data_IF_248958960155
#
_entry.id   IF_248958960155
#
_cell.length_a   1.000
_cell.length_b   1.000
_cell.length_c   1.000
_cell.angle_alpha   90.00
_cell.angle_beta   90.00
_cell.angle_gamma   90.00
#
_symmetry.space_group_name_H-M   'P 1'
#
loop_
_entity.id
_entity.type
_entity.pdbx_description
1 polymer ?
#
# COMPACT_ATOMS: atom_id res chain seq x y z
N UNK A 1 27.74 9.76 11.97
CA UNK A 1 27.24 9.86 13.03
C UNK A 1 25.94 8.79 13.84
N UNK A 2 24.60 9.17 12.74
CA UNK A 2 23.59 7.86 12.79
C UNK A 2 23.69 6.77 12.13
N UNK A 3 24.72 6.72 10.66
CA UNK A 3 25.05 5.32 10.28
C UNK A 3 26.13 4.70 11.25
N UNK A 4 26.71 5.16 11.87
CA UNK A 4 27.65 4.50 13.19
C UNK A 4 26.77 3.68 13.67
N UNK A 5 25.90 4.85 14.57
CA UNK A 5 24.97 3.76 15.67
C UNK A 5 24.16 2.97 15.48
N UNK A 6 24.05 2.43 14.04
CA UNK A 6 23.63 1.81 12.95
C UNK A 6 24.31 0.30 12.56
N UNK A 7 25.43 0.66 12.37
CA UNK A 7 26.75 -0.14 12.00
C UNK A 7 27.02 -0.98 13.53
N UNK A 8 26.86 -0.22 15.15
CA UNK A 8 27.14 -0.21 16.12
C UNK A 8 26.12 -1.57 16.70
N UNK A 9 24.72 -1.33 16.69
CA UNK A 9 23.92 -2.17 16.55
C UNK A 9 22.94 -2.50 16.05
N UNK A 10 23.37 -3.72 15.20
CA UNK A 10 22.42 -3.96 13.89
C UNK A 10 21.28 -4.87 14.03
N UNK A 11 20.61 -4.81 15.27
CA UNK A 11 19.47 -4.90 15.41
C UNK A 11 18.54 -3.86 16.03
N UNK A 12 19.20 -2.43 15.71
CA UNK A 12 18.42 -0.92 16.29
C UNK A 12 17.50 -0.74 14.70
N UNK A 13 17.74 -0.87 13.57
CA UNK A 13 17.07 -0.77 12.36
C UNK A 13 15.69 -1.29 12.73
N UNK A 14 15.57 -2.88 12.55
CA UNK A 14 14.63 -3.96 12.66
C UNK A 14 13.98 -3.46 13.42
N UNK A 15 14.44 -3.15 14.64
CA UNK A 15 13.28 -2.84 15.81
C UNK A 15 12.70 -1.34 15.69
N UNK A 16 13.00 -0.39 15.38
CA UNK A 16 12.95 0.73 14.73
C UNK A 16 11.63 0.59 13.89
N UNK A 17 12.31 0.04 12.61
CA UNK A 17 10.84 -0.28 11.52
C UNK A 17 9.80 -0.60 12.00
N UNK A 18 10.06 -2.40 12.54
CA UNK A 18 9.09 -2.79 13.37
C UNK A 18 7.95 -1.59 14.28
N UNK A 19 8.38 -1.26 15.12
CA UNK A 19 7.54 0.15 15.55
C UNK A 19 7.36 1.01 15.08
N UNK A 20 7.82 1.71 14.45
CA UNK A 20 7.47 2.54 12.97
C UNK A 20 6.41 2.05 11.99
N UNK A 21 6.39 0.51 11.83
CA UNK A 21 5.37 -0.03 11.12
C UNK A 21 3.99 -0.41 11.83
N UNK A 22 4.04 -0.40 13.03
CA UNK A 22 3.37 -0.61 14.12
C UNK A 22 2.26 0.89 14.49
N UNK A 23 2.85 2.01 14.35
CA UNK A 23 2.57 3.53 14.07
C UNK A 23 1.86 3.50 13.03
N UNK A 24 2.32 3.48 12.19
CA UNK A 24 2.28 3.63 10.85
C UNK A 24 0.74 2.70 10.73
N UNK A 25 0.87 1.55 10.73
CA UNK A 25 -0.32 0.76 10.76
C UNK A 25 -1.79 1.23 11.24
N UNK A 26 -1.49 1.72 12.38
CA UNK A 26 -3.09 2.15 13.26
C UNK A 26 -2.93 3.28 12.41
N UNK A 27 -2.22 4.48 12.07
CA UNK A 27 -2.76 5.40 10.92
C UNK A 27 -3.51 4.88 10.11
N UNK A 28 -2.83 4.04 9.14
CA UNK A 28 -3.43 2.98 8.00
C UNK A 28 -5.06 2.95 8.27
N UNK A 29 -5.28 2.52 9.45
CA UNK A 29 -6.73 2.01 9.71
C UNK A 29 -7.37 3.21 9.50
N UNK A 30 -7.52 4.23 10.25
CA UNK A 30 -7.96 6.09 10.08
C UNK A 30 -7.76 6.02 8.60
N UNK A 31 -6.51 6.27 7.84
CA UNK A 31 -6.87 6.29 6.55
C UNK A 31 -8.16 5.69 6.02
N UNK A 32 -7.78 4.27 6.08
CA UNK A 32 -9.08 3.13 5.31
C UNK A 32 -10.48 3.33 5.36
N UNK A 33 -10.79 3.84 6.79
CA UNK A 33 -12.05 4.40 7.12
C UNK A 33 -12.83 5.80 6.86
N UNK A 34 -11.20 6.80 6.81
CA UNK A 34 -12.02 8.11 6.41
C UNK A 34 -11.57 8.30 4.97
N UNK A 35 -10.54 8.26 4.21
CA UNK A 35 -10.52 8.77 3.03
C UNK A 35 -11.80 8.46 2.46
N UNK A 36 -12.51 7.04 2.05
CA UNK A 36 -13.41 7.35 1.14
C UNK A 36 -14.90 7.71 1.81
N UNK A 37 -15.10 8.08 2.99
CA UNK A 37 -15.72 9.20 3.38
C UNK A 37 -15.36 10.84 3.05
N UNK A 38 -14.65 11.05 3.18
CA UNK A 38 -13.78 12.37 2.48
C UNK A 38 -13.84 12.54 1.13
N UNK A 39 -13.64 11.58 0.39
CA UNK A 39 -13.62 11.16 -1.11
C UNK A 39 -14.91 11.43 -1.77
N UNK A 40 -16.08 10.86 -1.21
CA UNK A 40 -17.91 10.97 -0.60
C UNK A 40 -18.06 12.25 -1.21
N UNK A 41 -17.68 13.38 0.15
CA UNK A 41 -17.93 14.54 1.00
C UNK A 41 -17.29 15.43 -0.48
N UNK A 42 -16.43 15.15 -0.77
CA UNK A 42 -15.91 16.24 -1.82
C UNK A 42 -16.38 15.66 -3.27
N UNK A 43 -16.90 14.77 -3.74
CA UNK A 43 -18.27 14.38 -4.70
C UNK A 43 -19.51 14.86 -4.64
N UNK A 44 -19.89 14.96 -3.26
CA UNK A 44 -21.10 15.32 -3.22
C UNK A 44 -21.18 16.86 -2.91
N UNK A 45 -20.11 17.95 -2.64
CA UNK A 45 -19.71 19.11 -2.89
C UNK A 45 -19.38 19.72 -4.18
N UNK A 46 -19.03 18.76 -4.66
CA UNK A 46 -18.57 19.20 -6.36
C UNK A 46 -19.98 19.28 -7.10
N UNK A 47 -20.90 18.43 -6.68
CA UNK A 47 -22.70 18.61 -7.35
C UNK A 47 -23.68 19.45 -6.66
N UNK A 48 -22.78 19.91 -5.84
CA UNK A 48 -24.01 20.95 -5.27
C UNK A 48 -25.04 20.43 -4.12
N UNK A 49 -24.62 18.77 -4.00
CA UNK A 49 -25.72 17.93 -3.49
C UNK A 49 -25.61 17.97 -1.81
N UNK A 50 -24.56 19.05 -1.41
CA UNK A 50 -24.12 18.91 0.23
C UNK A 50 -24.77 20.32 0.97
N UNK A 51 -25.33 19.45 1.92
CA UNK A 51 -26.00 20.70 2.60
C UNK A 51 -24.98 21.21 3.74
N UNK A 52 -25.60 22.20 3.96
CA UNK A 52 -24.69 23.04 5.03
C UNK A 52 -24.16 22.71 6.21
N UNK A 53 -25.46 21.87 6.56
CA UNK A 53 -24.94 21.14 7.77
C UNK A 53 -24.42 20.20 8.18
N UNK A 54 -24.08 19.68 7.13
CA UNK A 54 -22.99 18.09 7.25
C UNK A 54 -20.94 18.77 7.60
N UNK A 55 -20.78 17.92 8.71
CA UNK A 55 -19.34 18.72 9.52
C UNK A 55 -18.47 18.13 8.54
N UNK A 56 -17.32 18.41 8.12
CA UNK A 56 -16.87 18.08 7.41
C UNK A 56 -16.13 16.74 7.88
N UNK A 57 -15.37 15.61 7.56
CA UNK A 57 -14.67 14.89 8.14
C UNK A 57 -13.02 15.50 7.33
N UNK A 58 -11.73 14.86 8.08
CA UNK A 58 -10.99 15.13 7.98
C UNK A 58 -9.89 13.86 8.53
N UNK A 59 -8.73 13.75 7.50
CA UNK A 59 -8.07 12.93 8.94
C UNK A 59 -7.79 12.90 10.20
N UNK A 60 -7.70 13.67 10.61
CA UNK A 60 -7.81 14.11 11.91
C UNK A 60 -8.70 14.48 13.43
N UNK A 61 -9.96 14.83 11.97
CA UNK A 61 -11.23 15.46 13.29
C UNK A 61 -12.38 14.50 12.72
N UNK A 62 -13.21 14.36 13.59
CA UNK A 62 -13.45 14.12 15.04
C UNK A 62 -12.10 13.26 15.37
N UNK A 63 -11.87 13.33 16.73
CA UNK A 63 -11.08 12.26 17.13
C UNK A 63 -11.80 10.95 17.23
N UNK A 64 -11.09 9.76 17.10
CA UNK A 64 -11.05 8.54 16.91
C UNK A 64 -12.11 8.00 18.39
N UNK A 65 -13.45 7.90 17.71
CA UNK A 65 -14.57 7.13 19.14
C UNK A 65 -15.16 5.86 18.72
N UNK A 66 -16.12 5.30 19.63
CA UNK A 66 -16.30 3.85 19.70
C UNK A 66 -17.86 3.97 18.71
N UNK A 67 -18.12 3.27 17.30
CA UNK A 67 -19.44 3.46 16.80
C UNK A 67 -20.25 2.95 17.58
N UNK A 68 -20.54 2.47 18.42
CA UNK A 68 -22.06 1.94 19.87
C UNK A 68 -21.92 2.93 20.76
N UNK A 69 -21.16 3.23 21.57
CA UNK A 69 -21.35 4.17 22.78
C UNK A 69 -20.58 5.88 22.45
N UNK A 70 -19.76 5.74 21.55
CA UNK A 70 -19.58 7.42 20.78
C UNK A 70 -18.80 7.91 22.03
N UNK A 71 -18.07 7.27 22.70
CA UNK A 71 -16.94 7.49 23.58
C UNK A 71 -15.66 8.02 22.71
N UNK A 72 -14.78 8.94 23.14
CA UNK A 72 -13.99 9.06 22.41
C UNK A 72 -12.90 7.91 23.32
N UNK A 73 -11.85 7.62 21.61
CA UNK A 73 -10.88 6.61 22.41
C UNK A 73 -9.74 7.21 23.29
N UNK A 74 -9.11 6.56 24.11
CA UNK A 74 -8.08 7.30 24.89
C UNK A 74 -6.70 6.82 24.04
N UNK A 75 -5.90 7.97 24.14
CA UNK A 75 -4.75 7.97 23.72
C UNK A 75 -3.91 5.91 24.15
N UNK A 76 -3.86 6.25 25.66
CA UNK A 76 -3.55 4.59 26.16
C UNK A 76 -4.15 3.12 25.41
N UNK A 77 -5.69 3.57 24.58
CA UNK A 77 -6.26 2.56 24.44
C UNK A 77 -6.54 2.76 22.36
N UNK A 78 -4.78 3.54 22.07
CA UNK A 78 -5.21 3.52 20.32
C UNK A 78 -3.75 2.59 21.00
N UNK A 79 -2.63 2.43 21.27
CA UNK A 79 -1.40 1.55 21.12
C UNK A 79 -1.73 0.47 20.42
N UNK A 80 -0.94 0.53 19.14
CA UNK A 80 -0.98 -0.60 18.29
C UNK A 80 -1.03 -2.23 18.70
N UNK A 81 -1.54 -3.00 18.39
CA UNK A 81 -1.61 -4.29 18.68
C UNK A 81 -2.25 -4.54 20.63
N UNK A 82 -1.11 -3.84 21.08
CA UNK A 82 -0.95 -4.00 22.56
C UNK A 82 -2.61 -3.32 23.14
N UNK A 83 -3.24 -2.44 23.08
CA UNK A 83 -4.44 -2.13 23.41
C UNK A 83 -5.58 -2.78 22.81
N UNK A 84 -5.37 -3.73 21.86
CA UNK A 84 -6.30 -4.55 21.26
C UNK A 84 -6.30 -5.67 22.29
N UNK A 85 -5.01 -6.41 22.41
CA UNK A 85 -4.77 -7.37 23.38
C UNK A 85 -5.40 -7.40 24.60
N UNK A 86 -4.93 -6.19 25.46
CA UNK A 86 -4.79 -5.83 26.53
C UNK A 86 -6.59 -5.63 27.04
N UNK A 87 -7.69 -5.29 26.29
CA UNK A 87 -9.17 -4.93 26.11
C UNK A 87 -9.59 -6.19 25.27
N UNK A 88 -8.99 -7.51 25.02
CA UNK A 88 -9.56 -8.62 24.39
C UNK A 88 -10.37 -8.15 23.07
N UNK A 89 -9.98 -7.54 22.56
CA UNK A 89 -10.80 -7.11 21.61
C UNK A 89 -12.03 -6.50 21.53
N UNK A 90 -12.65 -5.65 22.96
CA UNK A 90 -12.99 -4.91 22.85
C UNK A 90 -13.17 -4.08 23.79
N UNK A 91 -14.37 -2.80 23.28
CA UNK A 91 -14.45 -1.42 23.97
C UNK A 91 -14.32 -1.47 25.10
N UNK A 92 -14.07 -0.31 25.87
CA UNK A 92 -13.26 -0.43 27.47
C UNK A 92 -14.76 0.04 27.74
N UNK A 93 -15.50 0.77 27.43
CA UNK A 93 -16.44 1.08 28.11
C UNK A 93 -17.90 0.68 27.53
N UNK A 94 -18.42 0.31 26.41
CA UNK A 94 -19.10 -0.65 26.51
C UNK A 94 -19.44 -1.60 25.80
N UNK A 95 -18.07 -2.68 25.82
CA UNK A 95 -17.79 -3.83 25.66
C UNK A 95 -17.81 -4.61 24.69
N UNK A 96 -18.38 -3.77 23.22
CA UNK A 96 -18.90 -3.58 21.86
C UNK A 96 -17.43 -4.58 21.29
N UNK A 97 -17.41 -5.42 20.65
CA UNK A 97 -16.79 -5.93 19.41
C UNK A 97 -15.56 -5.28 19.33
N UNK A 98 -14.77 -5.00 18.84
CA UNK A 98 -13.54 -4.64 18.13
C UNK A 98 -12.97 -5.40 17.03
N UNK A 99 -13.29 -5.03 15.61
CA UNK A 99 -12.81 -6.15 14.34
C UNK A 99 -11.37 -6.07 14.36
N UNK A 100 -10.87 -7.64 14.37
CA UNK A 100 -9.75 -8.16 14.51
C UNK A 100 -9.20 -7.30 13.08
N UNK A 101 -9.90 -6.95 12.35
CA UNK A 101 -9.05 -6.22 11.20
C UNK A 101 -7.78 -5.42 11.60
N UNK A 102 -8.77 -4.48 12.37
CA UNK A 102 -6.89 -3.48 13.21
C UNK A 102 -6.41 -3.92 13.40
N UNK A 103 -5.65 -5.03 14.10
CA UNK A 103 -4.52 -5.43 14.72
C UNK A 103 -4.23 -6.17 13.20
N UNK A 104 -4.56 -6.97 12.90
CA UNK A 104 -3.86 -7.11 11.13
C UNK A 104 -3.65 -6.16 10.28
N UNK A 105 -3.82 -5.22 9.95
CA UNK A 105 -3.54 -4.24 9.04
C UNK A 105 -1.82 -3.44 9.66
N UNK A 106 -2.19 -3.48 11.52
CA UNK A 106 -1.13 -2.87 12.44
C UNK A 106 -0.10 -3.97 11.87
N UNK A 107 -0.23 -5.37 12.29
CA UNK A 107 0.35 -6.17 12.42
C UNK A 107 1.30 -6.73 10.72
N UNK A 108 0.49 -6.40 9.57
CA UNK A 108 1.23 -6.25 8.32
C UNK A 108 1.94 -5.14 7.90
N UNK A 109 1.60 -4.30 8.54
CA UNK A 109 2.44 -3.20 8.48
C UNK A 109 3.44 -3.06 8.77
N UNK A 110 3.59 -3.99 10.16
CA UNK A 110 5.36 -4.14 10.79
C UNK A 110 5.97 -5.45 10.31
N UNK A 111 5.45 -6.00 9.81
CA UNK A 111 5.82 -6.92 9.12
C UNK A 111 6.50 -6.68 7.96
N UNK A 112 6.11 -5.78 7.38
CA UNK A 112 6.52 -5.27 5.61
C UNK A 112 7.68 -3.97 5.90
N UNK A 113 7.64 -3.61 7.00
CA UNK A 113 8.58 -2.59 8.06
C UNK A 113 9.94 -3.57 8.13
N UNK A 114 9.67 -4.53 8.53
CA UNK A 114 10.67 -5.33 9.83
C UNK A 114 11.36 -6.21 8.10
N UNK A 115 10.64 -6.43 7.03
CA UNK A 115 11.04 -6.98 6.15
C UNK A 115 11.88 -6.65 5.22
N UNK A 116 11.49 -4.77 4.94
CA UNK A 116 12.37 -4.50 3.92
C UNK A 116 13.54 -3.37 4.70
N UNK A 117 13.55 -3.18 6.19
CA UNK A 117 14.70 -3.50 6.48
C UNK A 117 16.02 -4.48 7.14
N UNK A 118 15.36 -5.64 6.92
CA UNK A 118 16.23 -6.92 6.69
C UNK A 118 17.00 -7.00 5.33
N UNK A 119 15.96 -6.95 4.28
CA UNK A 119 16.46 -7.33 2.87
C UNK A 119 17.54 -5.91 2.82
N UNK A 120 17.28 -4.64 2.53
CA UNK A 120 17.48 -3.44 2.43
C UNK A 120 18.74 -2.67 3.56
N UNK A 121 19.22 -3.64 4.65
CA UNK A 121 19.97 -2.72 5.36
C UNK A 121 20.87 -1.95 5.13
N UNK A 122 20.21 -0.45 5.99
CA UNK A 122 21.37 0.53 5.57
C UNK A 122 21.38 1.66 3.87
N UNK A 123 20.42 1.02 3.77
CA UNK A 123 19.75 2.02 2.10
C UNK A 123 18.63 2.68 1.72
N UNK A 124 18.49 3.59 1.52
CA UNK A 124 17.43 4.63 0.99
C UNK A 124 15.85 3.54 0.32
N UNK A 125 16.16 2.84 -0.32
CA UNK A 125 15.81 1.48 -0.59
C UNK A 125 14.52 0.89 0.38
N UNK A 126 15.29 0.74 1.23
CA UNK A 126 14.16 0.61 2.45
C UNK A 126 13.14 1.17 2.64
N UNK A 127 13.53 2.58 2.95
CA UNK A 127 12.34 3.60 3.31
C UNK A 127 11.43 3.95 2.13
N UNK A 128 12.09 3.68 0.84
CA UNK A 128 11.09 3.53 -0.21
C UNK A 128 9.98 2.26 -0.52
N UNK A 129 10.41 0.89 0.34
CA UNK A 129 9.36 -0.37 -0.07
C UNK A 129 8.70 0.05 1.09
N UNK A 130 9.24 0.66 2.51
CA UNK A 130 8.29 0.64 3.14
C UNK A 130 7.28 1.82 3.15
N UNK A 131 7.20 3.06 2.11
CA UNK A 131 6.62 4.10 2.10
C UNK A 131 5.62 3.42 0.96
N UNK A 132 6.09 2.38 0.20
CA UNK A 132 5.57 1.32 -1.07
C UNK A 132 4.14 0.69 -0.48
N UNK A 133 4.89 -0.39 0.86
CA UNK A 133 4.33 -1.13 1.57
C UNK A 133 2.52 -0.83 2.08
N UNK A 134 3.18 0.50 2.77
CA UNK A 134 2.40 0.95 3.70
C UNK A 134 1.21 1.81 2.40
N UNK A 135 1.00 2.31 1.16
CA UNK A 135 0.58 2.91 0.45
C UNK A 135 -0.42 1.23 -0.08
N UNK A 136 0.19 0.60 -0.76
CA UNK A 136 -0.22 -1.07 -1.19
C UNK A 136 -1.33 -1.56 0.02
N UNK A 137 -0.90 -1.52 1.24
CA UNK A 137 -1.62 -2.11 2.11
C UNK A 137 -3.18 -1.26 2.40
N UNK A 138 -2.89 0.23 2.33
CA UNK A 138 -4.47 0.91 2.59
C UNK A 138 -4.96 1.04 1.52
N UNK A 139 -4.24 0.90 0.01
CA UNK A 139 -5.07 1.08 -1.24
C UNK A 139 -5.84 -0.61 -1.29
N UNK A 140 -4.87 -2.05 -0.85
CA UNK A 140 -5.53 -3.01 -1.25
C UNK A 140 -7.36 -3.05 -0.20
N UNK A 141 -7.00 -2.78 0.79
CA UNK A 141 -8.28 -2.93 2.05
C UNK A 141 -8.97 -1.67 1.63
N UNK A 142 -8.77 -0.56 1.18
CA UNK A 142 -10.07 0.61 0.74
C UNK A 142 -10.49 -0.30 -0.36
N UNK A 143 -10.01 -0.60 -1.70
CA UNK A 143 -10.40 -1.59 -2.54
C UNK A 143 -11.39 -2.75 -2.13
N UNK A 144 -10.98 -3.71 -1.30
CA UNK A 144 -11.47 -4.93 -1.18
C UNK A 144 -13.05 -4.57 -0.25
N UNK A 145 -13.18 -3.55 0.04
CA UNK A 145 -14.80 -2.63 0.77
C UNK A 145 -15.15 -2.10 0.14
N UNK A 146 -14.47 -1.72 -1.53
CA UNK A 146 -15.43 -0.42 -2.08
C UNK A 146 -15.85 -0.85 -3.37
N UNK A 147 -14.17 -1.68 -3.87
CA UNK A 147 -14.21 -2.10 -5.08
C UNK A 147 -13.39 -0.54 -5.94
N UNK A 148 -13.17 0.50 -5.34
CA UNK A 148 -12.80 2.04 -5.64
C UNK A 148 -11.34 1.47 -6.41
N UNK A 149 -10.96 0.47 -6.68
CA UNK A 149 -9.20 0.24 -7.74
C UNK A 149 -9.54 1.54 -8.52
N UNK A 150 -8.91 2.65 -8.37
CA UNK A 150 -8.30 3.63 -8.62
C UNK A 150 -7.62 3.43 -10.31
N UNK A 151 -8.65 3.65 -11.59
CA UNK A 151 -7.66 3.15 -12.60
C UNK A 151 -6.34 3.58 -12.65
N UNK A 152 -5.91 4.55 -11.57
CA UNK A 152 -4.11 4.42 -11.89
C UNK A 152 -3.66 3.20 -11.25
N UNK A 153 -4.36 2.34 -10.42
CA UNK A 153 -3.08 1.02 -9.85
C UNK A 153 -3.33 0.19 -11.08
N UNK A 154 -4.72 0.05 -11.73
CA UNK A 154 -4.60 -0.84 -13.51
C UNK A 154 -3.35 -0.02 -14.51
N UNK A 155 -3.41 1.09 -14.32
CA UNK A 155 -2.62 1.82 -15.13
C UNK A 155 -0.89 1.75 -15.02
N UNK A 156 -0.87 1.34 -13.55
CA UNK A 156 0.20 1.06 -12.81
C UNK A 156 1.01 -0.43 -13.19
N UNK A 157 0.00 -1.21 -13.42
CA UNK A 157 0.04 -2.69 -13.56
C UNK A 157 0.21 -2.66 -14.89
N UNK A 158 -0.56 -2.48 -15.84
CA UNK A 158 -0.29 -1.58 -17.24
C UNK A 158 1.40 -1.30 -17.57
N UNK A 159 1.41 -0.24 -16.97
CA UNK A 159 3.04 0.12 -17.50
C UNK A 159 3.94 -1.06 -17.13
N UNK A 160 3.69 -1.57 -15.52
CA UNK A 160 4.23 -2.67 -15.30
C UNK A 160 4.69 -3.51 -16.37
N UNK A 161 3.65 -3.94 -16.87
CA UNK A 161 3.54 -5.00 -17.91
C UNK A 161 4.68 -4.75 -19.16
N UNK A 162 4.19 -3.38 -19.22
CA UNK A 162 4.93 -2.88 -20.74
C UNK A 162 6.23 -2.95 -20.94
N UNK A 163 6.48 -2.44 -19.55
CA UNK A 163 8.08 -2.11 -19.17
C UNK A 163 8.66 -3.52 -19.03
N UNK A 164 8.23 -4.65 -18.46
CA UNK A 164 8.49 -6.10 -18.50
C UNK A 164 8.77 -6.43 -20.02
N UNK A 165 7.52 -6.16 -20.56
CA UNK A 165 7.18 -6.84 -22.06
C UNK A 165 8.96 -5.75 -22.75
N UNK A 166 8.61 -4.86 -22.41
CA UNK A 166 10.22 -4.03 -23.60
C UNK A 166 11.07 -4.88 -23.07
N UNK A 167 11.43 -5.24 -21.81
CA UNK A 167 12.81 -6.05 -21.03
C UNK A 167 13.00 -7.14 -21.51
N UNK A 168 11.92 -7.64 -21.80
CA UNK A 168 11.76 -8.52 -22.50
C UNK A 168 12.54 -9.45 -23.72
N UNK A 169 11.87 -7.83 -24.62
CA UNK A 169 12.12 -7.97 -26.29
C UNK A 169 13.37 -7.28 -26.19
N UNK A 170 14.38 -6.55 -25.38
CA UNK A 170 16.07 -5.95 -25.59
C UNK A 170 16.33 -7.42 -25.45
N UNK A 171 16.37 -8.33 -24.21
CA UNK A 171 16.94 -9.14 -24.00
C UNK A 171 16.65 -10.35 -25.23
N UNK A 172 15.69 -10.54 -25.49
CA UNK A 172 15.38 -10.87 -27.06
C UNK A 172 16.18 -10.28 -28.17
N UNK A 173 16.53 -9.48 -27.98
CA UNK A 173 16.82 -9.10 -29.31
C UNK A 173 18.67 -9.13 -29.44
N UNK A 174 18.81 -8.56 -28.35
CA UNK A 174 20.11 -8.52 -27.80
C UNK A 174 20.65 -10.45 -27.81
N UNK A 175 19.81 -11.03 -27.52
CA UNK A 175 20.43 -12.49 -28.00
C UNK A 175 20.48 -12.49 -29.41
N UNK A 176 19.38 -12.37 -30.23
CA UNK A 176 19.37 -12.75 -31.12
C UNK A 176 20.63 -11.89 -31.97
N UNK A 177 20.43 -11.10 -32.26
CA UNK A 177 21.94 -9.91 -32.61
C UNK A 177 22.89 -11.07 -32.42
N UNK A 178 23.62 -10.95 -30.96
CA UNK A 178 24.91 -12.32 -30.88
C UNK A 178 25.00 -13.42 -31.40
N UNK A 179 23.70 -14.08 -31.70
CA UNK A 179 23.74 -15.62 -32.12
C UNK A 179 23.46 -16.10 -33.50
N UNK A 180 23.82 -15.08 -34.70
CA UNK A 180 23.17 -15.04 -35.82
C UNK A 180 24.12 -14.36 -36.80
N UNK A 181 25.26 -14.94 -37.44
CA UNK A 181 25.88 -14.68 -38.92
C UNK A 181 24.61 -14.60 -39.81
N UNK A 182 24.71 -13.90 -40.16
CA UNK A 182 24.02 -13.28 -41.59
C UNK A 182 22.85 -13.83 -42.15
N UNK A 183 22.22 -15.25 -41.80
CA UNK A 183 21.40 -16.11 -43.06
C UNK A 183 19.52 -15.77 -41.92
N UNK A 184 20.03 -15.58 -40.87
CA UNK A 184 18.30 -15.38 -40.45
C UNK A 184 17.90 -14.12 -40.68
N UNK A 185 18.85 -12.98 -40.54
CA UNK A 185 17.99 -11.34 -41.14
C UNK A 185 17.24 -11.28 -42.20
N UNK A 186 16.64 -11.90 -42.94
CA UNK A 186 15.93 -12.00 -44.26
C UNK A 186 14.84 -12.77 -43.88
N UNK A 187 14.34 -13.80 -42.86
CA UNK A 187 13.37 -14.57 -42.27
C UNK A 187 12.63 -13.40 -41.22
N UNK A 188 13.78 -13.40 -40.56
CA UNK A 188 12.69 -12.54 -39.52
C UNK A 188 11.61 -11.08 -40.04
N UNK A 189 12.16 -10.78 -40.78
CA UNK A 189 11.58 -9.09 -41.87
C UNK A 189 9.85 -9.57 -41.94
N UNK A 190 9.85 -11.18 -42.16
CA UNK A 190 8.80 -11.72 -42.44
C UNK A 190 7.80 -12.01 -41.64
N UNK A 191 8.81 -12.27 -40.28
CA UNK A 191 7.96 -12.59 -38.77
C UNK A 191 7.10 -11.33 -38.34
N UNK A 192 7.89 -9.65 -38.77
CA UNK A 192 7.59 -8.52 -38.31
C UNK A 192 7.04 -8.14 -38.83
N UNK A 193 6.49 -8.47 -40.05
CA UNK A 193 5.17 -8.12 -40.79
C UNK A 193 3.44 -8.71 -40.28
N UNK A 194 4.20 -10.35 -40.52
CA UNK A 194 2.90 -11.10 -39.66
C UNK A 194 2.24 -10.95 -38.63
N UNK A 195 2.94 -10.28 -37.35
CA UNK A 195 2.81 -10.25 -35.80
C UNK A 195 1.31 -9.18 -35.73
N UNK A 196 1.25 -7.85 -36.43
CA UNK A 196 -0.03 -7.16 -36.48
C UNK A 196 -0.96 -7.74 -36.62
N UNK A 197 -1.46 -9.17 -37.52
CA UNK A 197 -2.70 -9.60 -37.76
C UNK A 197 -3.08 -10.72 -36.78
N UNK A 198 -1.70 -11.31 -35.94
CA UNK A 198 -2.29 -11.99 -35.00
C UNK A 198 -2.89 -11.53 -33.63
N UNK A 199 -2.10 -10.18 -33.35
CA UNK A 199 -2.67 -9.36 -32.49
C UNK A 199 -4.11 -9.13 -32.42
N UNK A 200 -4.74 -9.08 -33.48
CA UNK A 200 -6.29 -8.77 -33.34
C UNK A 200 -7.26 -10.43 -33.79
N UNK A 201 -7.08 -11.35 -33.00
CA UNK A 201 -7.34 -12.65 -33.15
C UNK A 201 -7.16 -13.75 -31.81
N UNK A 202 -6.61 -12.64 -31.04
CA UNK A 202 -6.52 -13.10 -29.34
C UNK A 202 -7.12 -11.90 -28.92
#
# INVERSE_FOLDING_TARGET
MLFDVFQQYPAAMPILATVGGLIIGSFLNVVIWRYPIMLRQQMAEFHGEMSSAQSKISLALPRSHCPHCQQTIRVRDNIPLLSWLMLKGRCRDCQAKISKRYPLVELLTALAFLLASLVWPESGWALAVMILSAWLIAASIIDLDHQWLPDVFKALLHIQHDLHQLQLRRILLNYISFSTPTFLHRNLQIFYLLNPLLIHLL
#
